data_IF_530688467513
#
_entry.id   IF_530688467513
#
_cell.length_a   1.000
_cell.length_b   1.000
_cell.length_c   1.000
_cell.angle_alpha   90.00
_cell.angle_beta   90.00
_cell.angle_gamma   90.00
#
_symmetry.space_group_name_H-M   'P 1'
#
loop_
_entity.id
_entity.type
_entity.pdbx_description
1 polymer ?
#
# COMPACT_ATOMS: atom_id res chain seq x y z
N UNK A 1 1.21 -28.02 -38.85
CA UNK A 1 2.13 -27.16 -37.72
C UNK A 1 1.86 -25.74 -37.39
N UNK A 2 1.31 -25.11 -38.01
CA UNK A 2 0.66 -23.78 -37.67
C UNK A 2 -0.34 -23.23 -36.60
N UNK A 3 -1.25 -24.47 -35.94
CA UNK A 3 -2.19 -23.97 -35.32
C UNK A 3 -1.95 -24.49 -33.47
N UNK A 4 -0.57 -25.09 -33.22
CA UNK A 4 -0.62 -25.19 -31.75
C UNK A 4 0.24 -23.59 -31.22
N UNK A 5 0.98 -22.49 -32.49
CA UNK A 5 1.50 -21.34 -32.03
C UNK A 5 0.69 -20.06 -31.46
N UNK A 6 -0.23 -20.27 -32.31
CA UNK A 6 -1.58 -19.07 -31.99
C UNK A 6 -2.42 -19.54 -30.80
N UNK A 7 -2.43 -21.51 -30.56
CA UNK A 7 -3.12 -21.45 -29.13
C UNK A 7 -2.08 -21.46 -28.00
N UNK A 8 -0.78 -21.01 -28.15
CA UNK A 8 0.41 -21.00 -26.73
C UNK A 8 -0.02 -19.66 -26.59
N UNK A 9 0.18 -19.15 -27.84
CA UNK A 9 0.07 -17.52 -27.91
C UNK A 9 -1.16 -16.73 -27.19
N UNK A 10 -2.54 -17.63 -27.47
CA UNK A 10 -3.69 -16.94 -27.07
C UNK A 10 -3.80 -17.38 -25.78
N UNK A 11 -3.33 -18.85 -25.08
CA UNK A 11 -2.98 -19.04 -23.67
C UNK A 11 -1.99 -17.83 -22.70
N UNK A 12 -0.99 -17.88 -23.27
CA UNK A 12 0.41 -16.40 -22.57
C UNK A 12 -0.47 -15.45 -22.72
N UNK A 13 -0.90 -14.96 -23.72
CA UNK A 13 -1.50 -13.34 -23.68
C UNK A 13 -2.59 -13.22 -23.10
N UNK A 14 -3.15 -14.43 -22.71
CA UNK A 14 -4.37 -14.51 -21.62
C UNK A 14 -4.10 -14.20 -19.90
N UNK A 15 -3.68 -15.18 -19.96
CA UNK A 15 -2.71 -15.22 -18.60
C UNK A 15 -2.04 -13.85 -18.46
N UNK A 16 -1.25 -13.20 -19.22
CA UNK A 16 -0.47 -11.67 -19.05
C UNK A 16 -1.54 -10.90 -18.99
N UNK A 17 -2.61 -10.96 -20.04
CA UNK A 17 -3.74 -9.75 -19.70
C UNK A 17 -4.17 -10.00 -18.29
N UNK A 18 -4.44 -10.94 -18.16
CA UNK A 18 -5.23 -11.07 -16.42
C UNK A 18 -4.35 -10.92 -15.42
N UNK A 19 -3.29 -10.94 -15.10
CA UNK A 19 -2.22 -10.63 -14.54
C UNK A 19 -1.89 -9.15 -14.13
N UNK A 20 -2.04 -8.40 -15.97
CA UNK A 20 -1.53 -7.20 -15.62
C UNK A 20 -2.33 -6.26 -15.52
N UNK A 21 -3.75 -6.63 -15.84
CA UNK A 21 -5.12 -6.44 -15.24
C UNK A 21 -5.30 -6.24 -14.51
N UNK A 22 -5.17 -7.33 -13.38
CA UNK A 22 -4.50 -7.22 -11.78
C UNK A 22 -3.88 -6.21 -11.19
N UNK A 23 -2.85 -6.44 -11.67
CA UNK A 23 -2.08 -4.89 -11.40
C UNK A 23 -2.44 -4.05 -11.58
N UNK A 24 -2.62 -3.93 -12.80
CA UNK A 24 -2.76 -2.16 -13.01
C UNK A 24 -4.04 -1.79 -12.29
N UNK A 25 -5.15 -2.48 -11.83
CA UNK A 25 -6.79 -2.58 -10.64
C UNK A 25 -5.90 -1.65 -9.69
N UNK A 26 -4.90 -3.10 -8.99
CA UNK A 26 -4.20 -2.60 -7.56
C UNK A 26 -3.60 -1.45 -7.86
N UNK A 27 -2.24 -1.11 -8.88
CA UNK A 27 -1.96 -0.08 -9.12
C UNK A 27 -2.43 1.17 -8.94
N UNK A 28 -3.93 1.28 -9.76
CA UNK A 28 -4.51 2.79 -9.92
C UNK A 28 -5.24 2.88 -8.28
N UNK A 29 -5.56 1.58 -7.32
CA UNK A 29 -6.02 2.02 -6.18
C UNK A 29 -4.64 2.15 -5.46
N UNK A 30 -3.87 2.08 -5.59
CA UNK A 30 -2.40 2.52 -4.97
C UNK A 30 -2.26 4.47 -5.35
N UNK A 31 -2.44 4.47 -6.69
CA UNK A 31 -2.39 5.86 -7.26
C UNK A 31 -3.34 6.82 -7.04
N UNK A 32 -4.38 6.15 -6.74
CA UNK A 32 -5.73 7.12 -6.02
C UNK A 32 -5.74 7.49 -4.55
N UNK A 33 -4.43 6.35 -3.82
CA UNK A 33 -4.36 7.23 -2.48
C UNK A 33 -3.54 7.82 -2.25
N UNK A 34 -2.19 7.94 -3.38
CA UNK A 34 -1.33 8.84 -3.93
C UNK A 34 -1.87 10.19 -3.94
N UNK A 35 -2.95 10.36 -4.86
CA UNK A 35 -3.51 11.63 -5.21
C UNK A 35 -3.95 12.07 -3.77
N UNK A 36 -4.56 11.56 -3.44
CA UNK A 36 -5.19 11.68 -1.45
C UNK A 36 -3.90 12.39 -0.98
N UNK A 37 -3.17 11.78 -0.60
CA UNK A 37 -1.91 11.97 -0.14
C UNK A 37 -1.37 13.42 -0.26
N UNK A 38 -1.11 13.53 -1.86
CA UNK A 38 -0.72 14.64 -1.95
C UNK A 38 -1.63 15.81 -1.89
N UNK A 39 -2.91 15.73 -1.97
CA UNK A 39 -3.86 16.56 -2.15
C UNK A 39 -3.55 17.03 -0.56
N UNK A 40 -3.50 16.30 0.36
CA UNK A 40 -3.28 16.12 1.53
C UNK A 40 -1.99 17.20 2.41
N UNK A 41 -0.71 16.29 1.45
CA UNK A 41 -0.02 17.35 2.07
C UNK A 41 0.43 18.86 1.33
N UNK A 42 -0.68 18.98 0.28
CA UNK A 42 -0.49 20.18 -0.59
C UNK A 42 -1.48 21.11 0.93
N UNK A 43 -2.91 20.72 0.97
CA UNK A 43 -3.50 21.54 1.99
C UNK A 43 -3.02 21.64 3.10
N UNK A 44 -2.10 20.98 3.80
CA UNK A 44 -1.42 20.95 5.25
C UNK A 44 -0.45 22.28 4.48
N UNK A 45 0.52 22.60 4.10
CA UNK A 45 1.43 23.05 3.33
C UNK A 45 0.65 24.64 3.39
N UNK A 46 -0.49 24.94 2.13
CA UNK A 46 -1.20 26.01 2.30
C UNK A 46 -1.55 26.68 3.87
N UNK A 47 -2.38 25.68 4.46
CA UNK A 47 -2.52 26.18 6.01
C UNK A 47 -1.58 26.57 6.89
N UNK A 48 -0.43 26.10 6.68
CA UNK A 48 1.07 26.09 7.08
C UNK A 48 1.44 27.66 7.23
N UNK A 49 1.86 28.14 5.81
CA UNK A 49 2.17 29.19 5.02
C UNK A 49 0.88 30.08 5.56
N UNK A 50 -0.16 29.66 5.51
CA UNK A 50 -1.28 30.81 6.26
C UNK A 50 -1.25 31.57 7.23
N UNK A 51 -0.85 30.33 8.09
CA UNK A 51 -0.93 30.81 9.50
C UNK A 51 0.61 31.52 10.18
N UNK A 52 1.35 31.61 8.85
CA UNK A 52 2.90 32.28 9.34
C UNK A 52 2.53 33.47 8.37
N UNK A 53 1.77 33.97 7.84
CA UNK A 53 1.53 35.31 7.00
C UNK A 53 0.88 36.23 8.15
N UNK A 54 -0.10 35.06 8.72
CA UNK A 54 -1.15 35.75 9.30
C UNK A 54 -0.67 36.41 10.65
N UNK A 55 0.31 36.07 11.75
CA UNK A 55 1.30 36.25 12.44
C UNK A 55 0.26 35.85 14.02
N UNK A 56 -1.05 35.35 14.24
CA UNK A 56 -1.45 35.13 14.81
C UNK A 56 -1.76 33.22 14.96
N UNK A 57 -1.25 32.62 15.39
CA UNK A 57 -1.73 31.31 15.22
C UNK A 57 -2.69 30.78 16.53
N UNK A 58 -3.60 30.39 15.77
CA UNK A 58 -4.90 29.33 16.78
C UNK A 58 -4.81 28.30 16.84
N UNK A 59 -5.35 27.70 17.98
CA UNK A 59 -5.42 26.17 18.09
C UNK A 59 -6.15 25.48 17.11
N UNK A 60 -7.08 26.47 15.89
CA UNK A 60 -7.79 25.45 15.53
C UNK A 60 -6.68 25.63 14.58
N UNK A 61 -6.10 26.09 13.49
CA UNK A 61 -5.79 26.04 12.41
C UNK A 61 -4.12 24.97 13.04
N UNK A 62 -3.74 24.41 14.20
CA UNK A 62 -2.70 23.84 14.32
C UNK A 62 -3.39 22.42 14.58
N UNK A 63 -4.36 22.35 14.97
CA UNK A 63 -5.48 21.07 15.10
C UNK A 63 -5.69 20.87 13.75
N UNK A 64 -6.18 21.22 12.41
CA UNK A 64 -6.52 21.06 11.47
C UNK A 64 -5.46 20.53 11.17
N UNK A 65 -4.15 21.32 10.79
CA UNK A 65 -2.84 20.71 10.23
C UNK A 65 -2.33 19.31 11.12
N UNK A 66 -3.10 19.18 12.41
CA UNK A 66 -2.10 18.12 12.94
C UNK A 66 -3.20 16.76 12.05
N UNK A 67 -4.28 17.05 11.77
CA UNK A 67 -5.34 15.84 11.55
C UNK A 67 -5.16 15.70 9.71
N UNK A 68 -4.18 16.92 8.95
CA UNK A 68 -4.12 16.33 7.68
C UNK A 68 -2.32 15.55 8.19
N UNK A 69 -1.69 16.08 9.09
CA UNK A 69 -0.31 15.18 8.97
C UNK A 69 -0.70 13.61 9.44
N UNK A 70 -2.06 13.04 10.76
CA UNK A 70 -2.70 12.10 10.84
C UNK A 70 -2.91 10.93 9.36
N UNK A 71 -3.93 11.86 8.78
CA UNK A 71 -4.58 11.21 7.54
C UNK A 71 -3.18 10.85 6.70
N UNK A 72 -2.50 12.25 6.42
CA UNK A 72 -1.16 11.97 5.41
C UNK A 72 -0.54 10.57 5.79
N UNK A 73 -0.13 10.55 7.14
CA UNK A 73 0.40 9.17 7.63
C UNK A 73 0.12 8.28 7.74
N UNK A 74 -1.03 7.97 7.89
CA UNK A 74 -2.44 7.10 7.87
C UNK A 74 -1.77 6.47 5.84
N UNK A 75 -2.49 7.69 5.10
CA UNK A 75 -2.26 7.13 3.74
C UNK A 75 -0.81 6.76 3.70
N UNK A 76 0.26 7.54 4.10
CA UNK A 76 1.83 7.08 3.56
C UNK A 76 2.40 5.82 4.25
N UNK A 77 1.48 4.94 5.24
CA UNK A 77 1.98 4.18 5.78
C UNK A 77 1.35 2.93 4.63
N UNK A 78 -0.06 3.26 4.27
CA UNK A 78 -0.58 2.02 3.57
C UNK A 78 0.30 1.93 1.96
N UNK A 79 1.06 3.26 1.50
CA UNK A 79 1.98 2.75 0.19
C UNK A 79 3.34 2.13 0.84
N UNK A 80 3.62 2.17 2.27
CA UNK A 80 5.09 1.78 2.83
C UNK A 80 5.16 -0.16 2.76
N UNK A 81 4.05 -0.57 3.14
CA UNK A 81 3.47 -1.49 3.67
C UNK A 81 3.73 -2.96 2.62
N UNK A 82 3.45 -2.73 1.61
CA UNK A 82 2.93 -3.98 0.27
C UNK A 82 4.67 -4.28 -0.79
N UNK A 83 5.47 -3.57 -0.48
CA UNK A 83 6.20 -4.14 -0.83
C UNK A 83 7.55 -5.34 -0.11
N UNK A 84 6.92 -5.32 0.98
CA UNK A 84 7.79 -6.32 2.03
C UNK A 84 7.39 -6.66 2.74
N UNK A 85 5.80 -6.99 3.04
CA UNK A 85 5.30 -7.77 3.24
C UNK A 85 4.90 -8.77 3.20
N UNK A 86 4.90 -9.55 1.79
CA UNK A 86 4.91 -10.78 1.59
C UNK A 86 5.90 -11.73 1.38
N UNK A 87 7.53 -11.06 1.67
CA UNK A 87 8.27 -11.71 2.31
C UNK A 87 8.68 -11.90 3.50
N UNK A 88 8.18 -11.08 4.34
CA UNK A 88 8.93 -11.40 5.82
C UNK A 88 7.48 -11.82 6.68
N UNK A 89 6.43 -11.95 6.60
CA UNK A 89 5.02 -12.34 6.97
C UNK A 89 4.98 -13.83 6.41
N UNK A 90 5.43 -14.91 5.07
CA UNK A 90 5.58 -15.92 4.93
C UNK A 90 6.09 -16.87 5.56
N UNK A 91 7.53 -16.22 6.16
CA UNK A 91 8.39 -16.60 6.88
C UNK A 91 8.22 -16.68 8.39
N UNK A 92 7.54 -15.34 8.60
CA UNK A 92 7.15 -15.51 10.11
C UNK A 92 5.78 -16.86 10.36
N UNK A 93 5.02 -16.98 9.15
CA UNK A 93 3.44 -18.36 8.99
C UNK A 93 4.82 -19.01 9.04
N UNK A 94 5.66 -19.74 7.98
CA UNK A 94 5.86 -20.68 8.19
C UNK A 94 6.84 -20.84 9.44
N UNK A 95 7.88 -20.35 10.09
CA UNK A 95 8.08 -20.37 11.80
C UNK A 95 7.15 -21.09 12.31
N UNK A 96 6.14 -20.74 12.27
CA UNK A 96 4.90 -20.42 13.14
C UNK A 96 3.98 -21.75 12.79
N UNK A 97 3.89 -22.51 11.56
CA UNK A 97 3.22 -23.38 11.41
C UNK A 97 4.24 -25.18 11.48
N UNK A 98 4.26 -25.70 12.99
CA UNK A 98 4.94 -26.76 13.13
C UNK A 98 6.48 -26.79 13.48
N UNK A 99 7.02 -27.44 14.55
CA UNK A 99 6.39 -28.64 15.19
C UNK A 99 6.02 -28.21 17.14
N UNK A 100 4.78 -28.10 17.25
CA UNK A 100 5.01 -28.40 19.02
C UNK A 100 4.08 -29.51 19.12
N UNK A 101 4.50 -30.79 18.77
CA UNK A 101 4.03 -31.99 18.75
C UNK A 101 5.35 -33.03 18.51
N UNK A 102 6.03 -33.10 18.47
CA UNK A 102 7.43 -34.33 18.40
C UNK A 102 8.13 -34.12 19.82
N UNK A 103 8.06 -33.83 21.35
CA UNK A 103 8.38 -34.01 22.14
C UNK A 103 7.83 -34.44 23.42
N UNK A 104 6.32 -34.73 23.38
CA UNK A 104 5.80 -34.87 24.41
C UNK A 104 5.05 -36.36 24.56
N UNK A 105 5.78 -37.58 23.74
CA UNK A 105 5.92 -38.98 24.33
C UNK A 105 7.28 -39.37 24.49
N UNK A 106 7.58 -39.07 25.54
CA UNK A 106 8.48 -40.00 26.00
C UNK A 106 9.16 -40.07 27.57
N UNK A 107 8.06 -40.23 28.50
CA UNK A 107 8.67 -39.93 29.90
C UNK A 107 7.07 -41.22 30.22
#
# INVERSE_FOLDING_TARGET
MKINWAENLRKTVHQLAESLGNLFVETFHYLALFAIGAVTAYAAVMEFLGMLETGHIKIDDILLLFIYLELGAMVGIYFKTKINVSNNLFESLKNRASPVSAGLWSA
#
